data_IF_273272439575
#
_entry.id   IF_273272439575
#
_cell.length_a   1.000
_cell.length_b   1.000
_cell.length_c   1.000
_cell.angle_alpha   90.00
_cell.angle_beta   90.00
_cell.angle_gamma   90.00
#
_symmetry.space_group_name_H-M   'P 1'
#
loop_
_entity.id
_entity.type
_entity.pdbx_description
1 polymer ?
#
# COMPACT_ATOMS: atom_id res chain seq x y z
N UNK A 1 4.60 -21.85 -13.66
CA UNK A 1 4.00 -21.49 -12.28
C UNK A 1 4.60 -21.44 -10.99
N UNK A 2 4.12 -19.90 -10.23
CA UNK A 2 4.84 -19.24 -9.34
C UNK A 2 4.70 -20.35 -8.44
N UNK A 3 5.95 -19.97 -7.30
CA UNK A 3 5.67 -20.98 -6.16
C UNK A 3 5.44 -19.96 -5.00
N UNK A 4 5.19 -18.68 -5.28
CA UNK A 4 5.44 -17.58 -4.37
C UNK A 4 4.55 -16.62 -4.86
N UNK A 5 3.66 -16.08 -3.90
CA UNK A 5 3.19 -14.34 -4.34
C UNK A 5 3.97 -13.14 -3.53
N UNK A 6 4.23 -12.46 -4.28
CA UNK A 6 4.25 -10.80 -3.21
C UNK A 6 2.89 -10.27 -3.87
N UNK A 7 2.32 -9.71 -3.24
CA UNK A 7 1.06 -8.97 -2.84
C UNK A 7 1.20 -7.51 -2.20
N UNK A 8 1.09 -6.32 -2.86
CA UNK A 8 0.86 -5.19 -1.93
C UNK A 8 -0.32 -5.10 -1.09
N UNK A 9 -0.43 -4.17 0.08
CA UNK A 9 -1.21 -3.91 1.06
C UNK A 9 -2.26 -3.17 0.75
N UNK A 10 -1.78 -1.88 0.55
CA UNK A 10 -3.14 -0.93 0.65
C UNK A 10 -3.33 -0.59 -0.92
N UNK A 11 -4.56 0.07 -1.26
CA UNK A 11 -5.32 -0.12 -2.48
C UNK A 11 -5.17 -1.44 -3.37
N UNK A 12 -4.62 -2.65 -2.77
CA UNK A 12 -4.46 -4.12 -3.26
C UNK A 12 -5.42 -4.77 -2.59
N UNK A 13 -4.84 -4.92 -1.31
CA UNK A 13 -6.06 -5.83 -0.29
C UNK A 13 -6.95 -5.22 0.75
N UNK A 14 -6.28 -3.71 1.35
CA UNK A 14 -7.35 -2.95 1.82
C UNK A 14 -7.37 -1.59 1.28
N UNK A 15 -8.78 -1.11 1.43
CA UNK A 15 -8.83 0.07 0.63
C UNK A 15 -8.12 1.21 1.51
N UNK A 16 -7.27 1.64 1.22
CA UNK A 16 -6.87 2.76 1.57
C UNK A 16 -7.50 4.16 1.81
N UNK A 17 -8.33 4.39 0.39
CA UNK A 17 -9.03 5.88 0.63
C UNK A 17 -9.83 5.51 1.55
N UNK A 18 -10.62 4.48 1.75
CA UNK A 18 -12.01 4.05 2.87
C UNK A 18 -11.67 4.57 4.44
N UNK A 19 -10.01 4.05 4.67
CA UNK A 19 -9.43 3.66 5.55
C UNK A 19 -9.24 5.32 6.07
N UNK A 20 -8.25 5.66 5.17
CA UNK A 20 -7.95 7.36 5.34
C UNK A 20 -9.24 8.15 5.42
N UNK A 21 -10.43 8.15 4.49
CA UNK A 21 -11.38 9.26 4.96
C UNK A 21 -12.06 9.07 6.12
N UNK A 22 -12.07 7.80 6.53
CA UNK A 22 -12.52 7.51 8.02
C UNK A 22 -11.62 7.97 9.55
N UNK A 23 -10.22 7.75 9.11
CA UNK A 23 -9.28 8.81 9.84
C UNK A 23 -9.10 9.97 9.80
N UNK A 24 -9.51 10.59 8.87
CA UNK A 24 -9.68 12.05 8.24
C UNK A 24 -10.85 12.40 9.04
N UNK A 25 -12.39 11.75 9.23
CA UNK A 25 -13.68 11.90 9.43
C UNK A 25 -13.34 12.25 11.49
N UNK A 26 -12.45 11.14 11.87
CA UNK A 26 -12.54 10.95 13.39
C UNK A 26 -10.94 12.05 13.85
N UNK A 27 -10.42 12.52 12.89
CA UNK A 27 -9.24 12.95 13.46
C UNK A 27 -9.93 14.89 13.25
N UNK A 28 -10.89 15.09 12.65
CA UNK A 28 -10.94 16.69 12.46
C UNK A 28 -12.49 16.61 13.78
N UNK A 29 -13.37 15.51 13.77
CA UNK A 29 -14.71 15.58 15.02
C UNK A 29 -13.70 15.64 16.29
N UNK A 30 -12.62 15.62 16.35
CA UNK A 30 -11.69 15.27 17.58
C UNK A 30 -11.09 16.68 18.08
N UNK A 31 -10.99 17.61 17.17
CA UNK A 31 -10.80 19.50 17.18
C UNK A 31 -11.93 20.20 17.16
N UNK A 32 -12.95 19.73 16.81
CA UNK A 32 -14.07 20.07 16.66
C UNK A 32 -14.36 20.72 15.38
N UNK A 33 -13.92 20.23 14.21
CA UNK A 33 -13.98 20.52 13.06
C UNK A 33 -14.96 19.58 12.16
N UNK A 34 -15.91 20.00 11.38
CA UNK A 34 -16.62 19.73 10.70
C UNK A 34 -15.88 18.91 9.12
N UNK A 35 -15.60 17.64 8.85
CA UNK A 35 -15.33 16.77 7.68
C UNK A 35 -16.28 16.95 7.08
N UNK A 36 -15.89 17.36 5.66
CA UNK A 36 -16.31 17.33 4.12
C UNK A 36 -15.87 16.56 3.41
N UNK A 37 -16.78 16.08 2.58
CA UNK A 37 -16.26 14.87 1.83
C UNK A 37 -14.94 15.73 0.17
N UNK A 38 -15.28 16.99 -0.08
CA UNK A 38 -14.40 17.51 -0.62
C UNK A 38 -13.02 18.05 -0.07
N UNK A 39 -12.96 17.48 1.10
CA UNK A 39 -11.74 17.41 1.88
C UNK A 39 -10.60 16.20 1.31
N UNK A 40 -11.48 15.47 1.19
CA UNK A 40 -10.32 14.08 0.56
C UNK A 40 -10.13 13.82 -0.69
N UNK A 41 -10.43 14.45 -1.83
CA UNK A 41 -9.67 14.24 -2.97
C UNK A 41 -8.16 15.93 -2.75
N UNK A 42 -8.59 17.03 -1.81
CA UNK A 42 -7.21 17.14 -1.43
C UNK A 42 -6.00 16.56 -0.61
N UNK A 43 -6.30 15.77 0.22
CA UNK A 43 -5.82 15.01 0.70
C UNK A 43 -5.21 14.16 -0.09
N UNK A 44 -5.76 13.34 -0.95
CA UNK A 44 -5.38 12.18 -1.69
C UNK A 44 -4.59 12.67 -2.63
N UNK A 45 -4.63 13.91 -3.04
CA UNK A 45 -3.88 14.67 -4.06
C UNK A 45 -2.20 14.68 -3.84
N UNK A 46 -2.08 15.41 -2.28
CA UNK A 46 -1.21 15.44 -1.58
C UNK A 46 -0.76 14.51 -1.19
N UNK A 47 -0.97 13.68 -0.48
CA UNK A 47 -1.04 12.41 0.03
C UNK A 47 -0.07 11.67 -1.01
N UNK A 48 -0.47 11.35 -2.49
CA UNK A 48 0.02 11.05 -3.47
C UNK A 48 1.40 11.55 -3.94
N UNK A 49 1.67 13.19 -4.19
CA UNK A 49 2.24 13.61 -4.09
C UNK A 49 3.92 13.67 -3.40
N UNK A 50 3.40 13.32 -1.82
CA UNK A 50 4.44 13.19 -0.86
C UNK A 50 5.02 11.84 -1.14
N UNK A 51 4.25 10.23 -1.66
CA UNK A 51 4.68 9.62 -1.61
C UNK A 51 5.62 9.32 -3.24
N UNK A 52 5.40 9.90 -4.20
CA UNK A 52 6.02 9.99 -5.11
C UNK A 52 7.29 10.77 -5.35
N UNK A 53 7.71 11.42 -4.54
CA UNK A 53 8.65 12.10 -3.99
C UNK A 53 9.71 11.06 -3.42
N UNK A 54 9.03 10.17 -2.17
CA UNK A 54 9.98 8.89 -0.95
C UNK A 54 10.17 8.21 -2.36
N UNK A 55 9.33 7.82 -3.50
CA UNK A 55 9.68 6.67 -4.46
C UNK A 55 11.04 7.23 -5.34
N UNK A 56 11.72 8.54 -5.65
CA UNK A 56 11.95 8.94 -6.08
C UNK A 56 13.13 9.32 -5.06
N UNK A 57 13.10 9.01 -3.72
CA UNK A 57 13.94 9.59 -3.36
C UNK A 57 14.35 11.07 -2.70
N UNK A 58 13.24 11.97 -3.64
CA UNK A 58 13.82 13.72 -3.08
C UNK A 58 13.13 13.51 -1.36
N UNK A 59 12.43 13.02 -0.50
CA UNK A 59 12.07 13.00 0.72
C UNK A 59 12.11 12.01 1.46
N UNK A 60 12.43 11.80 2.84
CA UNK A 60 11.99 10.66 3.80
C UNK A 60 10.50 10.99 4.07
N UNK A 61 10.64 9.64 4.38
CA UNK A 61 9.01 9.23 5.16
C UNK A 61 8.99 10.28 6.48
N UNK A 62 9.73 10.50 7.28
CA UNK A 62 9.60 11.44 8.30
C UNK A 62 9.47 12.94 7.81
N UNK A 63 10.02 13.83 6.87
CA UNK A 63 9.61 14.62 6.01
C UNK A 63 7.87 14.73 5.80
N UNK A 64 7.59 13.62 5.10
CA UNK A 64 5.71 13.22 4.71
C UNK A 64 5.58 13.47 5.80
N UNK A 65 5.93 12.73 7.27
CA UNK A 65 4.82 12.87 8.60
C UNK A 65 4.76 14.22 9.37
N UNK A 66 5.88 14.80 8.52
CA UNK A 66 6.05 16.32 9.60
C UNK A 66 5.57 17.46 8.86
N UNK A 67 5.57 17.16 7.37
CA UNK A 67 4.49 18.36 6.57
C UNK A 67 3.29 17.81 6.03
N UNK A 68 2.56 16.94 5.63
CA UNK A 68 1.92 16.70 5.01
C UNK A 68 0.63 17.11 5.55
N UNK A 69 0.06 16.84 6.37
CA UNK A 69 -0.74 17.68 7.30
C UNK A 69 -0.76 19.39 7.34
N UNK A 70 0.26 19.95 7.45
CA UNK A 70 0.57 21.30 7.56
C UNK A 70 0.12 21.42 5.95
N UNK A 71 0.64 21.02 4.98
CA UNK A 71 0.30 20.90 3.63
C UNK A 71 -1.23 21.04 3.03
N UNK A 72 -2.00 19.93 3.63
CA UNK A 72 -3.12 19.59 3.58
C UNK A 72 -3.80 20.66 4.26
N UNK A 73 -4.00 21.30 5.53
CA UNK A 73 -4.17 22.27 6.06
C UNK A 73 -4.56 23.38 5.58
N UNK A 74 -3.03 24.03 5.07
CA UNK A 74 -3.08 25.22 3.94
C UNK A 74 -4.04 25.23 2.73
N UNK A 75 -3.82 24.27 2.07
CA UNK A 75 -4.76 23.58 0.99
C UNK A 75 -6.29 24.03 1.20
N UNK A 76 -6.72 23.18 2.53
CA UNK A 76 -8.05 23.72 2.91
C UNK A 76 -8.94 24.86 3.66
N UNK A 77 -7.67 25.89 3.75
CA UNK A 77 -7.99 27.28 4.32
C UNK A 77 -7.88 26.80 5.98
N UNK A 78 -7.38 26.22 6.23
CA UNK A 78 -7.59 25.37 7.96
C UNK A 78 -6.03 26.07 8.54
N UNK A 79 -5.51 26.94 8.27
CA UNK A 79 -3.95 26.89 8.97
C UNK A 79 -3.40 26.84 10.39
N UNK A 80 -5.00 26.99 11.18
CA UNK A 80 -4.87 27.02 12.77
C UNK A 80 -4.57 25.79 13.18
N UNK A 81 -4.93 24.21 12.41
CA UNK A 81 -4.85 23.29 12.89
C UNK A 81 -3.07 22.69 12.51
N UNK A 82 -2.86 22.24 14.05
CA UNK A 82 -1.50 21.26 14.06
C UNK A 82 -1.56 19.81 13.39
N UNK A 83 -1.16 20.22 12.03
CA UNK A 83 0.02 19.14 10.83
C UNK A 83 0.42 17.95 12.12
N UNK A 84 1.22 18.02 12.65
CA UNK A 84 2.19 16.47 13.24
C UNK A 84 0.98 16.35 14.36
N UNK A 85 0.50 17.04 15.11
CA UNK A 85 -0.97 16.38 16.22
C UNK A 85 -1.47 15.91 15.47
N UNK A 86 -2.10 16.18 14.24
CA UNK A 86 -3.34 15.32 13.47
C UNK A 86 -2.77 13.95 12.34
N UNK A 87 -1.24 14.14 12.15
CA UNK A 87 -0.49 13.22 11.45
C UNK A 87 -0.35 12.04 12.79
N UNK A 88 0.11 12.12 13.74
CA UNK A 88 -0.56 11.48 14.88
C UNK A 88 -1.69 10.79 15.17
N UNK A 89 -2.95 11.58 15.33
CA UNK A 89 -4.13 10.78 15.76
C UNK A 89 -4.30 10.34 13.96
N UNK A 90 -4.06 10.80 13.00
CA UNK A 90 -4.35 10.17 11.25
C UNK A 90 -4.00 8.70 11.62
N UNK A 91 -2.72 8.40 12.18
CA UNK A 91 -1.55 7.20 11.65
C UNK A 91 -2.40 6.25 13.00
N UNK A 92 -2.63 7.01 14.06
CA UNK A 92 -3.74 5.90 15.00
C UNK A 92 -5.03 5.40 14.65
N UNK A 93 -5.80 6.44 13.76
CA UNK A 93 -7.04 6.10 13.36
C UNK A 93 -7.15 5.05 12.34
N UNK A 94 -5.85 5.51 11.19
CA UNK A 94 -6.04 4.36 10.05
C UNK A 94 -5.20 3.04 10.76
N UNK A 95 -4.58 2.73 11.56
CA UNK A 95 -4.58 1.78 11.97
C UNK A 95 -5.40 0.78 12.86
N UNK A 96 -6.48 1.91 13.33
CA UNK A 96 -7.91 1.13 13.70
C UNK A 96 -8.57 1.05 13.03
N UNK A 97 -7.95 1.42 11.42
CA UNK A 97 -9.24 1.22 10.23
C UNK A 97 -9.03 0.09 9.15
N UNK A 98 -10.12 -0.72 8.79
CA UNK A 98 -9.50 -2.05 8.40
C UNK A 98 -10.61 -2.25 7.55
N UNK A 99 -10.81 -1.60 6.32
CA UNK A 99 -11.67 -1.21 4.97
C UNK A 99 -11.34 -2.48 3.54
N UNK A 100 -11.80 -4.14 3.45
CA UNK A 100 -10.96 -5.06 2.65
C UNK A 100 -11.46 -4.58 1.47
N UNK A 101 -10.91 -4.09 0.39
CA UNK A 101 -11.10 -4.72 -1.34
C UNK A 101 -11.52 -6.03 -1.47
N UNK A 102 -12.69 -5.41 -2.32
CA UNK A 102 -13.66 -6.88 -2.38
C UNK A 102 -13.12 -8.20 -2.95
N UNK A 103 -13.57 -8.92 -2.55
CA UNK A 103 -13.10 -10.26 -2.78
C UNK A 103 -11.34 -10.61 -2.26
N UNK A 104 -10.80 -9.94 -1.78
CA UNK A 104 -9.46 -9.99 -1.32
C UNK A 104 -9.23 -11.22 -0.14
N UNK A 105 -9.82 -11.13 0.74
CA UNK A 105 -9.90 -12.24 1.89
C UNK A 105 -9.91 -13.51 1.73
N UNK A 106 -11.37 -13.80 0.48
CA UNK A 106 -11.58 -15.08 -0.06
C UNK A 106 -10.52 -15.42 -1.27
N UNK A 107 -9.67 -14.71 -2.16
CA UNK A 107 -8.45 -14.53 -2.89
C UNK A 107 -7.69 -15.02 -2.15
N UNK A 108 -7.34 -14.53 -1.25
CA UNK A 108 -6.03 -15.34 -0.30
C UNK A 108 -6.08 -16.40 0.64
N UNK A 109 -7.50 -16.77 0.67
CA UNK A 109 -7.75 -18.23 0.87
C UNK A 109 -7.39 -19.16 -0.18
N UNK A 110 -7.49 -19.23 -1.12
CA UNK A 110 -7.81 -20.03 -2.31
C UNK A 110 -6.13 -19.89 -2.65
N UNK A 111 -5.24 -18.87 -2.20
CA UNK A 111 -4.07 -18.81 -3.26
C UNK A 111 -3.41 -19.26 -1.82
N UNK A 112 -2.95 -19.08 -0.66
CA UNK A 112 -2.62 -19.53 0.67
C UNK A 112 -2.87 -21.01 0.88
N UNK A 113 -3.61 -21.66 -0.09
CA UNK A 113 -3.99 -23.14 0.19
C UNK A 113 -3.19 -23.78 -1.20
N UNK A 114 -2.16 -22.99 -2.33
CA UNK A 114 -1.25 -23.57 -3.08
C UNK A 114 0.21 -22.83 -2.96
N UNK A 115 0.19 -21.76 -2.55
CA UNK A 115 1.69 -21.10 -2.13
C UNK A 115 1.79 -20.24 -1.03
N UNK A 116 3.10 -19.97 -0.64
CA UNK A 116 3.30 -19.24 0.51
C UNK A 116 3.06 -17.66 -0.09
N UNK A 117 2.61 -16.96 0.57
CA UNK A 117 2.25 -15.17 0.89
C UNK A 117 3.03 -14.26 1.56
N UNK A 118 3.16 -13.13 0.68
CA UNK A 118 4.10 -12.34 1.05
C UNK A 118 3.59 -11.18 0.93
N UNK A 119 2.99 -10.43 1.92
CA UNK A 119 2.95 -8.83 1.83
C UNK A 119 4.36 -8.43 1.77
N UNK A 120 4.69 -6.88 0.60
CA UNK A 120 5.46 -6.64 0.44
C UNK A 120 4.36 -4.55 0.46
N UNK A 121 5.12 -4.11 1.54
CA UNK A 121 4.00 -2.89 1.47
C UNK A 121 5.28 -1.45 2.14
N UNK A 122 5.01 -0.38 1.51
CA UNK A 122 5.87 0.96 2.30
C UNK A 122 4.84 1.10 3.52
N UNK A 123 3.85 0.73 4.10
CA UNK A 123 3.49 0.96 5.20
C UNK A 123 4.14 0.51 6.61
N UNK A 124 3.83 1.37 7.45
CA UNK A 124 4.47 0.61 8.77
C UNK A 124 3.92 -0.87 9.03
N UNK A 125 5.12 -1.80 9.86
CA UNK A 125 4.82 -2.89 10.30
C UNK A 125 3.60 -2.96 11.30
N UNK A 126 3.68 -2.36 12.27
CA UNK A 126 2.47 -2.85 13.61
C UNK A 126 1.32 -1.82 12.91
N UNK A 127 1.32 -1.14 12.10
CA UNK A 127 0.13 -0.66 11.37
C UNK A 127 -0.35 -1.70 10.64
N UNK A 128 0.53 -2.16 9.25
CA UNK A 128 -0.08 -3.42 8.41
C UNK A 128 -0.58 -4.00 8.95
N UNK A 129 0.37 -5.37 10.21
CA UNK A 129 -0.42 -5.85 11.13
C UNK A 129 -1.40 -6.07 11.47
N UNK A 130 -1.83 -5.35 12.21
CA UNK A 130 -2.91 -4.63 12.63
C UNK A 130 -4.04 -4.37 11.84
N UNK A 131 -3.92 -3.71 10.62
CA UNK A 131 -5.12 -3.89 9.62
C UNK A 131 -5.30 -5.14 9.19
N UNK A 132 -4.53 -5.54 8.60
CA UNK A 132 -4.69 -7.32 8.31
C UNK A 132 -5.14 -8.53 8.95
N UNK A 133 -4.65 -8.23 10.13
CA UNK A 133 -5.23 -8.70 11.51
C UNK A 133 -7.26 -9.06 11.70
N UNK A 134 -6.85 -7.22 11.82
CA UNK A 134 -8.62 -6.73 11.61
C UNK A 134 -8.88 -7.26 10.52
N UNK A 135 -8.78 -6.72 9.63
CA UNK A 135 -9.64 -7.68 7.87
C UNK A 135 -9.32 -9.67 7.97
N UNK A 136 -9.21 -9.80 9.30
CA UNK A 136 -8.89 -11.82 9.04
C UNK A 136 -8.04 -12.19 8.22
N UNK A 137 -7.09 -11.15 7.02
CA UNK A 137 -6.24 -11.59 6.26
C UNK A 137 -4.79 -12.40 6.76
N UNK A 138 -4.37 -11.89 7.82
CA UNK A 138 -2.98 -12.39 8.21
C UNK A 138 -2.84 -13.30 8.43
N UNK A 139 -3.34 -13.87 8.90
CA UNK A 139 -3.62 -15.57 9.05
C UNK A 139 -2.85 -16.15 7.79
N UNK A 140 -3.25 -15.65 7.05
CA UNK A 140 -3.13 -16.29 5.50
C UNK A 140 -1.58 -15.91 4.66
N UNK A 141 -1.11 -14.81 5.44
CA UNK A 141 0.33 -14.40 5.14
C UNK A 141 1.55 -15.17 5.75
N UNK A 142 2.29 -15.72 5.25
CA UNK A 142 3.34 -16.53 5.65
C UNK A 142 4.16 -14.93 6.21
N UNK A 143 4.60 -13.76 5.38
CA UNK A 143 5.45 -12.85 5.95
C UNK A 143 5.08 -11.70 5.58
N UNK A 144 5.22 -10.07 6.62
CA UNK A 144 5.00 -9.04 6.37
C UNK A 144 6.34 -8.22 6.11
N UNK A 145 6.77 -8.06 4.73
CA UNK A 145 7.76 -7.01 4.72
C UNK A 145 7.28 -5.50 4.58
N UNK A 146 7.90 -4.92 5.41
CA UNK A 146 7.40 -3.32 5.27
C UNK A 146 8.97 -2.34 4.79
N UNK A 147 8.70 -1.60 4.11
CA UNK A 147 9.90 -0.34 4.16
C UNK A 147 10.55 0.10 5.34
N UNK A 148 9.68 -0.16 6.75
CA UNK A 148 10.49 0.42 7.87
C UNK A 148 11.07 -0.59 8.91
N UNK A 149 11.25 -1.90 8.55
CA UNK A 149 11.98 -2.81 8.95
C UNK A 149 13.30 -3.28 7.88
N UNK A 150 12.68 -2.88 6.95
CA UNK A 150 13.80 -3.08 5.87
C UNK A 150 14.88 -1.91 5.58
N UNK A 151 14.22 -0.47 5.99
CA UNK A 151 14.81 0.66 5.59
C UNK A 151 15.11 0.91 4.19
N UNK A 152 14.44 0.52 3.44
CA UNK A 152 14.06 1.15 1.80
C UNK A 152 12.87 0.77 1.60
N UNK A 153 12.28 1.75 0.63
CA UNK A 153 10.92 2.13 -0.02
C UNK A 153 10.90 0.88 -0.79
N UNK A 154 9.91 0.57 -2.02
CA UNK A 154 9.55 0.47 -2.99
C UNK A 154 9.14 1.66 -4.07
N UNK A 155 9.90 1.65 -4.99
CA UNK A 155 10.13 0.93 -5.81
C UNK A 155 11.42 0.13 -5.94
N UNK A 156 12.62 0.98 -4.89
CA UNK A 156 14.31 0.61 -4.22
C UNK A 156 14.27 -1.04 -4.78
N UNK A 157 15.29 -1.19 -5.22
CA UNK A 157 16.13 -2.35 -5.10
C UNK A 157 16.37 -3.09 -4.13
N UNK A 158 17.10 -2.09 -3.21
CA UNK A 158 17.24 -2.38 -1.62
C UNK A 158 15.72 -3.31 -0.58
N UNK A 159 14.98 -2.84 -1.45
CA UNK A 159 13.71 -3.13 -0.80
C UNK A 159 13.93 -4.60 -1.33
N UNK A 160 13.87 -5.15 -2.25
CA UNK A 160 13.66 -6.53 -2.84
C UNK A 160 14.54 -7.63 -2.47
N UNK A 161 15.54 -6.88 -2.60
CA UNK A 161 16.85 -7.44 -2.39
C UNK A 161 16.57 -8.25 -1.08
N UNK A 162 16.82 -7.48 -0.07
CA UNK A 162 16.23 -7.69 1.45
C UNK A 162 15.22 -8.48 1.56
N UNK A 163 14.20 -8.39 0.93
CA UNK A 163 13.75 -9.42 0.85
C UNK A 163 13.86 -10.84 0.56
N UNK A 164 14.27 -10.79 -0.95
CA UNK A 164 15.14 -12.28 -0.92
C UNK A 164 15.72 -12.65 -0.17
N UNK A 165 16.66 -11.94 0.23
CA UNK A 165 18.02 -12.67 1.16
C UNK A 165 17.26 -13.43 2.86
N UNK A 166 16.09 -12.99 2.89
CA UNK A 166 15.01 -14.23 4.24
C UNK A 166 14.45 -15.06 3.34
N UNK A 167 14.36 -15.18 1.72
CA UNK A 167 13.92 -16.28 0.92
C UNK A 167 14.85 -16.60 0.11
N UNK A 168 15.97 -17.17 0.79
CA UNK A 168 17.15 -18.32 -0.45
C UNK A 168 16.38 -19.45 -1.48
N UNK A 169 15.19 -20.12 -0.48
CA UNK A 169 14.55 -20.41 -1.52
C UNK A 169 13.96 -20.53 -2.81
N UNK A 170 14.05 -19.04 -3.19
CA UNK A 170 12.86 -18.69 -3.85
C UNK A 170 14.28 -17.64 -5.19
N UNK A 171 13.68 -17.54 -6.24
CA UNK A 171 14.27 -16.53 -7.01
C UNK A 171 13.18 -15.81 -7.48
N UNK A 172 13.73 -14.47 -8.20
CA UNK A 172 12.66 -13.90 -8.69
C UNK A 172 11.69 -14.36 -9.76
N UNK A 173 12.18 -15.04 -10.54
CA UNK A 173 11.26 -15.49 -11.33
C UNK A 173 9.95 -16.72 -10.89
N UNK A 174 10.33 -17.48 -9.86
CA UNK A 174 9.19 -18.30 -8.86
C UNK A 174 8.26 -17.10 -8.78
N UNK A 175 8.23 -15.96 -8.53
CA UNK A 175 7.55 -14.98 -7.87
C UNK A 175 6.39 -14.35 -8.52
N UNK A 176 4.78 -14.27 -8.50
CA UNK A 176 4.43 -13.10 -9.58
C UNK A 176 3.92 -12.53 -7.82
N UNK A 177 4.24 -10.97 -8.36
CA UNK A 177 4.72 -9.59 -7.56
C UNK A 177 2.56 -9.05 -7.93
N UNK A 178 1.66 -8.31 -7.30
CA UNK A 178 0.66 -8.52 -7.19
C UNK A 178 0.34 -6.94 -6.62
N UNK A 179 0.33 -5.44 -7.39
CA UNK A 179 -0.41 -4.60 -6.31
C UNK A 179 -0.95 -3.77 -7.74
N UNK A 180 -1.27 -2.65 -7.02
CA UNK A 180 -2.05 -1.19 -7.33
C UNK A 180 -1.10 -0.45 -8.08
N UNK A 181 0.37 -0.09 -7.36
CA UNK A 181 1.00 1.49 -7.88
C UNK A 181 1.87 0.55 -9.38
N UNK A 182 1.95 1.34 -10.26
CA UNK A 182 2.83 1.18 -11.33
C UNK A 182 4.14 1.78 -10.75
N UNK A 183 4.38 2.14 -10.17
CA UNK A 183 6.17 3.45 -10.03
C UNK A 183 6.21 2.55 -8.97
N UNK A 184 5.78 1.85 -7.54
CA UNK A 184 5.97 1.47 -6.23
C UNK A 184 6.20 -0.38 -6.98
N UNK A 185 5.03 -0.74 -7.36
CA UNK A 185 4.84 -2.59 -7.29
C UNK A 185 5.02 -2.67 -8.55
N UNK A 186 4.48 -2.21 -9.88
CA UNK A 186 5.30 -2.82 -11.09
C UNK A 186 6.32 -2.68 -11.54
N UNK A 187 6.78 -1.43 -11.38
CA UNK A 187 8.14 -0.89 -11.66
C UNK A 187 9.44 -1.83 -10.85
N UNK A 188 8.96 -1.61 -9.47
CA UNK A 188 9.95 -2.59 -8.58
C UNK A 188 10.01 -3.54 -9.29
N UNK A 189 8.93 -4.19 -9.20
CA UNK A 189 8.43 -6.00 -9.72
C UNK A 189 9.73 -6.45 -10.52
N UNK A 190 9.30 -5.48 -11.87
CA UNK A 190 10.18 -5.40 -13.08
C UNK A 190 11.68 -5.61 -13.21
N UNK A 191 12.08 -4.36 -12.48
CA UNK A 191 13.25 -4.37 -12.09
C UNK A 191 14.33 -5.30 -11.33
N UNK A 192 13.09 -6.06 -10.56
CA UNK A 192 13.48 -7.08 -9.65
C UNK A 192 13.64 -8.68 -10.11
N UNK A 193 12.83 -8.72 -11.76
CA UNK A 193 13.01 -9.76 -12.22
C UNK A 193 11.58 -10.38 -11.99
N UNK A 194 10.65 -10.02 -11.41
CA UNK A 194 9.46 -11.10 -10.71
C UNK A 194 8.33 -10.75 -12.17
N UNK A 195 7.96 -11.66 -12.17
CA UNK A 195 6.50 -11.39 -12.98
C UNK A 195 5.27 -10.64 -12.02
N UNK A 196 4.85 -9.99 -13.23
CA UNK A 196 3.98 -8.75 -11.74
C UNK A 196 2.66 -8.68 -12.61
N UNK A 197 1.58 -8.61 -11.98
CA UNK A 197 0.49 -7.97 -11.73
C UNK A 197 -0.45 -7.37 -11.46
N UNK A 198 -0.76 -6.40 -11.69
CA UNK A 198 -1.27 -4.52 -12.11
C UNK A 198 -2.78 -4.81 -12.08
N UNK A 199 -2.84 -4.42 -10.39
CA UNK A 199 -4.73 -4.60 -10.42
C UNK A 199 -5.36 -3.28 -10.54
N UNK A 200 -5.73 -3.61 -11.74
CA UNK A 200 -6.33 -1.65 -12.22
C UNK A 200 -7.83 -1.96 -12.09
N UNK A 201 -8.75 -2.09 -11.47
CA UNK A 201 -10.32 -1.95 -11.01
C UNK A 201 -11.38 -0.76 -12.02
N UNK A 202 -9.88 0.05 -11.59
CA UNK A 202 -10.37 1.61 -12.54
C UNK A 202 -10.24 1.52 -13.86
N UNK A 203 -9.83 0.68 -14.60
CA UNK A 203 -9.11 0.46 -16.38
C UNK A 203 -8.18 1.62 -16.37
N UNK A 204 -7.44 1.94 -15.70
CA UNK A 204 -6.95 3.37 -15.71
C UNK A 204 -5.83 2.81 -17.28
N UNK A 205 -5.00 3.59 -18.23
CA UNK A 205 -4.52 3.45 -19.24
C UNK A 205 -3.07 2.85 -18.26
N UNK A 206 -2.87 1.86 -18.91
CA UNK A 206 -1.32 1.76 -18.27
C UNK A 206 -0.07 2.04 -19.48
N UNK A 207 0.78 2.99 -18.69
CA UNK A 207 2.09 3.63 -19.92
C UNK A 207 2.76 3.06 -20.46
N UNK A 208 3.07 3.06 -22.01
CA UNK A 208 4.36 2.48 -22.58
C UNK A 208 5.21 1.28 -21.72
N UNK A 209 5.87 2.60 -21.19
CA UNK A 209 6.85 2.25 -19.89
C UNK A 209 6.96 1.40 -19.05
N UNK A 210 5.70 1.32 -18.68
CA UNK A 210 5.62 -0.03 -17.64
C UNK A 210 4.62 -0.84 -18.27
N UNK A 211 5.70 -1.90 -18.69
CA UNK A 211 4.58 -3.55 -18.95
C UNK A 211 4.60 -4.77 -17.89
N UNK A 212 3.62 -4.70 -17.37
CA UNK A 212 2.72 -5.25 -15.96
C UNK A 212 2.63 -7.39 -17.24
N UNK A 213 3.50 -7.88 -16.39
CA UNK A 213 3.06 -9.07 -17.15
C UNK A 213 1.62 -9.72 -17.48
N UNK A 214 0.62 -9.47 -16.25
CA UNK A 214 -0.85 -9.39 -16.05
C UNK A 214 -1.25 -8.60 -15.78
N UNK A 215 -2.53 -7.84 -16.29
CA UNK A 215 -3.45 -6.55 -15.49
C UNK A 215 -4.75 -7.15 -15.28
N UNK A 216 -5.22 -7.28 -14.09
CA UNK A 216 -6.15 -7.44 -13.83
C UNK A 216 -7.12 -6.63 -12.86
N UNK A 217 -8.82 -6.36 -12.90
CA UNK A 217 -9.54 -5.93 -12.47
C UNK A 217 -10.70 -6.12 -11.56
N UNK A 218 -10.31 -7.61 -11.16
CA UNK A 218 -10.86 -7.71 -10.02
C UNK A 218 -10.15 -9.34 -9.60
N UNK A 219 -9.71 -9.14 -8.23
CA UNK A 219 -8.82 -10.17 -7.41
C UNK A 219 -8.75 -11.53 -7.58
N UNK A 220 -10.20 -11.71 -7.79
CA UNK A 220 -10.82 -13.21 -8.40
C UNK A 220 -10.19 -13.47 -9.37
N UNK A 221 -9.51 -12.87 -10.39
CA UNK A 221 -8.87 -13.69 -11.19
C UNK A 221 -7.32 -13.89 -11.41
N UNK A 222 -6.62 -14.24 -9.90
CA UNK A 222 -5.29 -14.19 -9.62
C UNK A 222 -5.29 -15.58 -9.21
N UNK A 223 -6.85 -16.12 -8.86
CA UNK A 223 -5.85 -18.02 -8.89
C UNK A 223 -5.47 -18.68 -9.74
N UNK A 224 -6.04 -17.91 -11.51
CA UNK A 224 -5.96 -18.41 -12.55
C UNK A 224 -4.65 -18.39 -13.42
N UNK A 225 -4.06 -17.46 -12.53
CA UNK A 225 -2.22 -17.23 -12.58
C UNK A 225 -1.53 -18.43 -12.53
N UNK A 226 -2.08 -18.65 -11.28
CA UNK A 226 -0.87 -19.77 -10.55
C UNK A 226 -1.33 -21.08 -10.93
#
# INVERSE_FOLDING_TARGET
>A
MYKAVFIDVDDTLLDFNACAAQAMQRGFAMRGEAYRQEMFPVFRRINLGFWQKIETGEITRAQLEADRWNTVFAALGLPHLDGPAFEVDFKRFLTESAVPIPHALETLQILAARCPLYAATNGPQIQQETRLAKAGMLPYITRVFTSETIGAEKPSPAFFAACFAQLPQLTPADILFVGDSLTADMAGGIDSGMATCWYNPQTLPCPAEITPTYIITDLRQLPQLL
#
